data_IF_353340287358
#
_entry.id   IF_353340287358
#
_cell.length_a   1.000
_cell.length_b   1.000
_cell.length_c   1.000
_cell.angle_alpha   90.00
_cell.angle_beta   90.00
_cell.angle_gamma   90.00
#
_symmetry.space_group_name_H-M   'P 1'
#
loop_
_entity.id
_entity.type
_entity.pdbx_description
1 polymer ?
#
# COMPACT_ATOMS: atom_id res chain seq x y z
N UNK A 1 42.10 33.73 -19.07
CA UNK A 1 41.25 32.99 -17.56
C UNK A 1 40.31 33.28 -17.16
N UNK A 2 39.49 34.02 -17.55
CA UNK A 2 37.67 34.14 -17.17
C UNK A 2 37.30 33.01 -18.31
N UNK A 3 37.28 32.85 -19.35
CA UNK A 3 36.75 31.84 -20.18
C UNK A 3 36.42 30.28 -19.77
N UNK A 4 37.57 30.17 -19.40
CA UNK A 4 37.80 29.01 -18.54
C UNK A 4 37.22 28.63 -17.47
N UNK A 5 36.75 29.50 -16.73
CA UNK A 5 35.86 29.42 -15.55
C UNK A 5 34.37 29.37 -15.25
N UNK A 6 34.17 29.85 -16.67
CA UNK A 6 32.46 30.32 -17.16
C UNK A 6 32.11 29.08 -17.81
N UNK A 7 33.15 28.62 -18.66
CA UNK A 7 32.75 26.95 -19.63
C UNK A 7 32.53 26.21 -18.10
N UNK A 8 33.35 25.87 -17.11
CA UNK A 8 33.37 24.77 -16.61
C UNK A 8 32.14 24.52 -15.28
N UNK A 9 31.60 26.08 -14.75
CA UNK A 9 30.66 26.57 -14.31
C UNK A 9 29.55 26.27 -15.16
N UNK A 10 29.59 26.84 -16.17
CA UNK A 10 28.40 25.73 -17.26
C UNK A 10 28.18 24.42 -17.44
N UNK A 11 29.10 23.61 -17.36
CA UNK A 11 29.34 22.63 -17.43
C UNK A 11 28.82 21.48 -16.20
N UNK A 12 28.71 22.21 -15.13
CA UNK A 12 28.53 21.35 -13.69
C UNK A 12 27.12 21.77 -13.48
N UNK A 13 26.53 22.92 -14.40
CA UNK A 13 24.89 23.18 -13.71
C UNK A 13 23.81 23.12 -14.56
N UNK A 14 24.27 22.94 -16.26
CA UNK A 14 24.04 22.64 -17.34
C UNK A 14 23.34 21.07 -17.69
N UNK A 15 24.05 20.18 -17.31
CA UNK A 15 23.77 18.73 -17.18
C UNK A 15 22.47 18.53 -16.05
N UNK A 16 22.15 19.09 -15.50
CA UNK A 16 20.63 18.97 -14.48
C UNK A 16 19.45 19.58 -15.27
N UNK A 17 18.93 19.87 -16.61
CA UNK A 17 17.65 21.25 -16.18
C UNK A 17 17.57 20.98 -17.45
N UNK A 18 16.15 21.09 -17.95
CA UNK A 18 15.64 21.16 -19.60
C UNK A 18 16.22 22.25 -20.20
N UNK A 19 17.04 23.25 -19.88
CA UNK A 19 17.53 24.35 -20.20
C UNK A 19 18.42 24.39 -21.39
N UNK A 20 18.56 23.04 -21.34
CA UNK A 20 20.10 22.82 -22.91
C UNK A 20 19.12 23.01 -23.98
N UNK A 21 17.89 22.85 -24.30
CA UNK A 21 17.43 22.70 -25.92
C UNK A 21 17.23 24.33 -26.01
N UNK A 22 16.77 24.73 -25.18
CA UNK A 22 16.63 26.50 -25.33
C UNK A 22 17.74 27.42 -25.65
N UNK A 23 19.21 26.89 -25.29
CA UNK A 23 20.47 27.46 -25.80
C UNK A 23 20.98 26.99 -26.64
N UNK A 24 20.86 25.79 -27.45
CA UNK A 24 21.34 25.15 -28.12
C UNK A 24 20.57 26.38 -29.56
N UNK A 25 19.14 26.26 -29.20
CA UNK A 25 18.45 27.19 -30.41
C UNK A 25 18.72 28.80 -30.20
N UNK A 26 18.89 29.12 -29.00
CA UNK A 26 19.12 30.89 -29.14
C UNK A 26 20.66 30.81 -29.44
N UNK A 27 21.37 29.84 -30.07
CA UNK A 27 22.77 29.72 -30.35
C UNK A 27 22.93 29.50 -31.84
N UNK A 28 21.58 28.80 -32.27
CA UNK A 28 21.62 28.60 -33.85
C UNK A 28 21.28 29.95 -34.40
N UNK A 29 20.33 30.32 -33.59
CA UNK A 29 19.59 31.60 -34.04
C UNK A 29 20.65 33.03 -34.47
N UNK A 30 21.49 32.86 -33.38
CA UNK A 30 22.93 33.73 -33.11
C UNK A 30 24.01 33.65 -34.64
N UNK A 31 23.90 32.59 -35.24
CA UNK A 31 24.56 32.25 -36.52
C UNK A 31 24.30 32.57 -37.34
N UNK A 32 22.95 32.61 -37.37
CA UNK A 32 22.07 32.40 -39.00
C UNK A 32 21.70 34.04 -39.00
N UNK A 33 21.69 34.67 -37.66
CA UNK A 33 21.76 36.33 -38.01
C UNK A 33 23.00 37.07 -37.99
N UNK A 34 24.37 35.97 -37.85
CA UNK A 34 25.27 37.01 -38.07
C UNK A 34 26.42 36.63 -39.24
N UNK A 35 25.73 35.45 -39.95
CA UNK A 35 25.70 35.07 -41.32
C UNK A 35 25.25 36.10 -42.34
N UNK A 36 23.96 36.37 -42.08
CA UNK A 36 23.40 37.51 -42.38
C UNK A 36 24.05 38.86 -42.62
N UNK A 37 24.82 39.10 -41.74
CA UNK A 37 25.51 40.68 -41.78
C UNK A 37 26.67 40.51 -42.36
N UNK A 38 27.51 39.28 -42.48
CA UNK A 38 28.36 39.69 -43.98
C UNK A 38 28.63 39.87 -45.38
N UNK A 39 27.16 39.67 -45.46
CA UNK A 39 26.88 39.55 -46.84
C UNK A 39 26.48 41.33 -47.41
N UNK A 40 27.23 41.53 -47.17
CA UNK A 40 27.46 43.31 -48.14
C UNK A 40 28.50 43.82 -48.88
N UNK A 41 27.99 44.39 -49.92
CA UNK A 41 28.32 45.25 -51.11
C UNK A 41 28.74 44.69 -52.15
N UNK A 42 28.05 44.53 -53.43
CA UNK A 42 28.42 44.39 -54.86
C UNK A 42 27.34 44.61 -55.57
N UNK A 43 27.09 45.93 -56.14
CA UNK A 43 26.34 45.77 -57.64
C UNK A 43 24.96 46.66 -57.36
N UNK A 44 24.45 47.83 -57.84
CA UNK A 44 23.46 48.43 -57.69
C UNK A 44 22.67 48.15 -58.83
N UNK A 45 22.64 46.26 -59.90
CA UNK A 45 21.48 46.33 -60.74
C UNK A 45 20.42 45.28 -60.42
N UNK A 46 20.21 44.95 -58.79
CA UNK A 46 19.60 44.16 -58.76
C UNK A 46 18.39 44.36 -57.64
N UNK A 47 17.89 45.90 -57.41
CA UNK A 47 16.91 46.58 -56.79
C UNK A 47 15.36 46.53 -57.48
N UNK A 48 15.07 46.23 -58.43
CA UNK A 48 13.93 45.56 -59.00
C UNK A 48 13.58 44.34 -58.61
N UNK A 49 14.50 43.20 -58.33
CA UNK A 49 14.18 42.01 -57.63
C UNK A 49 13.93 42.08 -56.69
N UNK A 50 14.91 42.14 -55.75
CA UNK A 50 15.10 42.29 -54.38
C UNK A 50 13.22 42.56 -53.74
N UNK A 51 12.78 43.49 -54.00
CA UNK A 51 11.31 43.64 -53.70
C UNK A 51 10.25 42.25 -53.82
N UNK A 52 10.24 41.85 -54.71
CA UNK A 52 9.16 40.69 -54.43
C UNK A 52 10.00 39.51 -53.61
N UNK A 53 11.54 39.33 -53.64
CA UNK A 53 11.65 38.37 -52.70
C UNK A 53 12.10 39.20 -51.27
N UNK A 54 11.77 39.85 -50.97
CA UNK A 54 11.83 40.61 -49.55
C UNK A 54 10.49 40.44 -49.36
N UNK A 55 9.27 40.41 -50.08
CA UNK A 55 8.09 39.99 -49.22
C UNK A 55 7.82 38.47 -49.23
N UNK A 56 8.47 37.65 -50.26
CA UNK A 56 8.67 36.25 -49.93
C UNK A 56 8.90 35.75 -48.85
N UNK A 57 10.33 36.49 -48.60
CA UNK A 57 11.00 36.12 -47.05
C UNK A 57 10.35 36.53 -45.87
N UNK A 58 9.89 37.64 -45.86
CA UNK A 58 8.90 38.28 -44.76
C UNK A 58 7.68 37.31 -44.90
N UNK A 59 7.47 36.93 -45.70
CA UNK A 59 6.15 35.92 -45.55
C UNK A 59 6.83 34.59 -45.10
N UNK A 60 7.63 34.23 -45.31
CA UNK A 60 8.76 32.41 -44.48
C UNK A 60 8.89 32.93 -43.62
N UNK A 61 9.46 34.45 -43.59
CA UNK A 61 9.59 34.33 -41.38
C UNK A 61 8.71 33.87 -40.80
N UNK A 62 7.61 35.03 -41.03
CA UNK A 62 6.48 34.64 -40.78
C UNK A 62 5.70 33.57 -40.30
N UNK A 63 5.73 32.71 -41.59
CA UNK A 63 5.12 31.27 -41.65
C UNK A 63 6.10 30.56 -40.51
N UNK A 64 7.08 30.57 -40.54
CA UNK A 64 8.16 29.68 -39.67
C UNK A 64 8.32 30.18 -38.37
N UNK A 65 7.86 31.31 -37.77
CA UNK A 65 7.68 31.85 -37.10
C UNK A 65 6.11 31.22 -35.99
N UNK A 66 4.86 31.14 -36.87
CA UNK A 66 3.68 31.04 -37.00
C UNK A 66 4.25 29.38 -37.04
N UNK A 67 4.77 28.73 -37.61
CA UNK A 67 5.05 27.36 -37.20
C UNK A 67 5.08 27.10 -35.59
N UNK A 68 6.79 27.28 -35.73
CA UNK A 68 7.31 27.22 -34.69
C UNK A 68 6.47 27.99 -32.97
N UNK A 69 5.25 28.91 -33.33
CA UNK A 69 4.63 29.47 -31.93
C UNK A 69 3.42 28.34 -31.71
N UNK A 70 3.26 27.65 -33.20
CA UNK A 70 2.28 26.84 -33.46
C UNK A 70 2.71 25.28 -32.98
N UNK A 71 4.14 25.09 -33.08
CA UNK A 71 4.86 23.93 -32.27
C UNK A 71 5.00 23.81 -30.53
N UNK A 72 5.04 25.11 -30.60
CA UNK A 72 5.44 25.54 -28.72
C UNK A 72 4.04 25.61 -28.30
N UNK A 73 3.10 25.75 -28.82
CA UNK A 73 1.79 25.57 -27.91
C UNK A 73 1.40 23.96 -28.35
N UNK A 74 2.23 22.69 -28.48
CA UNK A 74 1.40 21.50 -29.09
C UNK A 74 2.66 20.62 -28.17
N UNK A 75 3.46 21.18 -27.37
CA UNK A 75 4.41 21.02 -25.90
C UNK A 75 3.78 20.93 -25.01
N UNK A 76 2.82 20.93 -25.13
CA UNK A 76 2.14 20.79 -23.45
C UNK A 76 2.91 19.50 -22.73
N UNK A 77 3.49 19.67 -21.96
CA UNK A 77 3.65 17.92 -20.92
C UNK A 77 2.26 17.52 -21.02
N UNK A 78 2.02 16.33 -21.84
CA UNK A 78 1.32 15.36 -21.58
C UNK A 78 1.08 15.09 -20.00
N UNK A 79 0.08 15.99 -19.18
CA UNK A 79 0.19 15.93 -17.78
C UNK A 79 -0.59 14.21 -17.42
N UNK A 80 -0.10 13.49 -17.68
CA UNK A 80 -0.74 11.96 -17.26
C UNK A 80 -1.72 12.22 -16.28
N UNK A 81 -2.89 11.78 -16.25
CA UNK A 81 -3.41 10.71 -15.76
C UNK A 81 -4.93 11.33 -14.94
N UNK A 82 -4.80 12.18 -15.23
CA UNK A 82 -5.96 12.91 -15.05
C UNK A 82 -6.86 13.16 -16.72
N UNK A 83 -7.83 11.95 -16.80
CA UNK A 83 -8.19 12.15 -18.29
C UNK A 83 -9.58 12.79 -17.76
N UNK A 84 -9.55 13.83 -18.61
CA UNK A 84 -10.98 14.78 -17.99
C UNK A 84 -11.01 15.36 -16.67
N UNK A 85 -11.80 15.01 -16.47
CA UNK A 85 -12.42 15.19 -14.46
C UNK A 85 -11.99 14.04 -13.96
N UNK A 86 -11.43 12.89 -14.72
CA UNK A 86 -11.03 11.52 -13.23
C UNK A 86 -9.92 11.73 -13.17
N UNK A 87 -9.45 11.28 -11.88
CA UNK A 87 -8.00 10.85 -10.94
C UNK A 87 -7.43 9.47 -11.77
N UNK A 88 -7.08 8.32 -12.31
CA UNK A 88 -6.66 7.51 -11.83
C UNK A 88 -5.52 6.88 -11.32
N UNK A 89 -6.00 5.78 -10.53
CA UNK A 89 -5.32 5.11 -9.32
C UNK A 89 -5.08 3.81 -9.98
N UNK A 90 -4.02 3.18 -10.03
CA UNK A 90 -3.45 1.92 -10.30
C UNK A 90 -3.56 0.60 -9.47
N UNK A 91 -3.72 -0.53 -9.46
CA UNK A 91 -3.28 -1.43 -8.88
C UNK A 91 -3.83 -2.57 -9.72
N UNK A 92 -2.19 -3.60 -9.02
CA UNK A 92 -2.40 -4.45 -9.33
C UNK A 92 -2.66 -5.74 -8.32
N UNK A 93 -3.51 -6.62 -8.25
CA UNK A 93 -3.93 -7.46 -7.03
C UNK A 93 -4.70 -8.17 -7.65
N UNK A 94 -4.56 -9.77 -6.61
CA UNK A 94 -4.46 -10.83 -6.49
C UNK A 94 -6.00 -11.47 -6.62
N UNK A 95 -6.65 -11.02 -7.56
CA UNK A 95 -8.44 -11.34 -7.84
C UNK A 95 -8.41 -12.94 -8.68
N UNK A 96 -7.14 -13.40 -8.44
CA UNK A 96 -7.16 -14.79 -8.83
C UNK A 96 -5.99 -15.46 -7.67
N UNK A 97 -5.57 -16.99 -7.81
CA UNK A 97 -4.93 -17.68 -7.24
C UNK A 97 -4.97 -17.65 -5.67
N UNK A 98 -4.25 -17.98 -5.27
CA UNK A 98 -3.83 -18.39 -3.87
C UNK A 98 -4.41 -17.32 -2.51
N UNK A 99 -4.48 -16.04 -3.03
CA UNK A 99 -4.41 -14.41 -2.46
C UNK A 99 -6.15 -14.16 -2.97
N UNK A 100 -6.87 -14.67 -3.24
CA UNK A 100 -7.92 -14.01 -3.84
C UNK A 100 -8.88 -13.75 -3.35
N UNK A 101 -9.19 -14.52 -1.77
CA UNK A 101 -10.26 -14.02 -0.85
C UNK A 101 -9.57 -12.95 -0.19
N UNK A 102 -8.49 -13.07 0.19
CA UNK A 102 -7.69 -10.92 0.69
C UNK A 102 -7.93 -10.02 -0.61
N UNK A 103 -7.31 -9.92 -1.43
CA UNK A 103 -7.19 -9.32 -2.90
C UNK A 103 -8.80 -8.77 -3.31
N UNK A 104 -9.90 -9.84 -2.89
CA UNK A 104 -11.17 -9.33 -3.32
C UNK A 104 -11.84 -8.59 -2.23
N UNK A 105 -11.58 -8.75 -1.22
CA UNK A 105 -11.57 -7.99 0.08
C UNK A 105 -10.88 -6.61 -0.02
N UNK A 106 -9.70 -6.10 -0.78
CA UNK A 106 -8.91 -5.12 -0.99
C UNK A 106 -9.37 -4.40 -1.89
N UNK A 107 -9.88 -4.62 -2.81
CA UNK A 107 -10.51 -4.55 -3.98
C UNK A 107 -11.75 -4.06 -3.72
N UNK A 108 -12.58 -4.33 -2.78
CA UNK A 108 -13.90 -3.78 -2.20
C UNK A 108 -14.29 -2.63 -1.51
N UNK A 109 -12.93 -2.94 -0.67
CA UNK A 109 -12.34 -1.57 0.23
C UNK A 109 -12.06 -0.24 -0.81
N UNK A 110 -11.30 -0.55 -1.89
CA UNK A 110 -11.08 0.71 -2.92
C UNK A 110 -12.24 0.75 -3.28
N UNK A 111 -12.88 0.40 -3.82
CA UNK A 111 -14.08 0.92 -4.45
C UNK A 111 -15.23 1.13 -3.79
N UNK A 112 -15.56 0.82 -2.59
CA UNK A 112 -16.41 1.43 -1.57
C UNK A 112 -15.66 2.89 -1.03
N UNK A 113 -14.62 2.66 -0.80
CA UNK A 113 -13.82 4.36 -0.73
C UNK A 113 -14.21 5.24 -2.28
N UNK A 114 -13.68 4.61 -3.08
CA UNK A 114 -13.89 5.49 -4.56
C UNK A 114 -15.16 6.37 -4.89
N UNK A 115 -16.38 5.14 -4.60
CA UNK A 115 -17.49 5.62 -4.98
C UNK A 115 -18.38 6.93 -3.74
N UNK A 116 -17.59 5.96 -2.55
CA UNK A 116 -18.19 7.16 -1.37
C UNK A 116 -17.31 8.62 -1.43
N UNK A 117 -16.01 8.44 -1.77
CA UNK A 117 -15.73 10.22 -1.82
C UNK A 117 -16.00 10.83 -3.46
N UNK A 118 -16.61 10.02 -4.33
CA UNK A 118 -17.14 10.60 -5.39
C UNK A 118 -18.58 11.12 -5.01
N UNK A 119 -19.30 10.47 -4.64
CA UNK A 119 -20.33 10.84 -4.09
C UNK A 119 -20.72 12.27 -3.25
N UNK A 120 -19.14 12.49 -2.48
CA UNK A 120 -19.19 13.56 -2.01
C UNK A 120 -18.41 14.57 -2.61
N UNK A 121 -18.55 14.53 -4.24
CA UNK A 121 -18.19 15.56 -4.78
C UNK A 121 -16.66 15.51 -5.70
N UNK A 122 -16.02 14.38 -5.38
CA UNK A 122 -14.78 13.56 -5.47
C UNK A 122 -13.48 13.96 -4.76
N UNK A 123 -12.63 14.51 -5.17
CA UNK A 123 -11.24 15.44 -4.84
C UNK A 123 -10.94 17.03 -5.37
N UNK A 124 -10.93 17.66 -4.73
CA UNK A 124 -10.51 19.33 -5.11
C UNK A 124 -8.42 19.13 -5.46
N UNK A 125 -8.59 19.89 -6.32
CA UNK A 125 -7.37 19.81 -6.92
C UNK A 125 -6.92 21.27 -7.74
N UNK A 126 -6.83 22.31 -7.56
CA UNK A 126 -6.50 23.70 -8.07
C UNK A 126 -8.03 24.55 -7.84
N UNK A 127 -8.73 23.78 -7.20
CA UNK A 127 -10.38 24.78 -7.47
C UNK A 127 -11.14 24.30 -7.86
N UNK A 128 -11.14 22.88 -8.74
CA UNK A 128 -11.23 21.72 -9.56
C UNK A 128 -11.77 20.38 -8.99
N UNK A 129 -12.93 20.06 -8.83
CA UNK A 129 -13.30 18.65 -8.60
C UNK A 129 -13.39 18.09 -9.81
N UNK A 130 -12.31 16.44 -8.80
CA UNK A 130 -12.44 15.03 -10.33
C UNK A 130 -12.60 13.88 -9.27
N UNK A 131 -13.14 12.97 -10.42
CA UNK A 131 -13.92 11.72 -9.83
C UNK A 131 -12.53 10.87 -9.30
N UNK A 132 -12.64 10.15 -8.74
CA UNK A 132 -11.50 8.87 -8.44
C UNK A 132 -11.53 7.77 -9.48
N UNK A 133 -11.18 6.90 -10.28
CA UNK A 133 -11.52 5.55 -10.50
C UNK A 133 -10.29 4.84 -10.29
N UNK A 134 -10.07 3.70 -10.53
CA UNK A 134 -9.05 2.47 -10.50
C UNK A 134 -8.71 1.74 -11.56
N UNK A 135 -7.78 1.81 -11.88
CA UNK A 135 -7.56 0.59 -12.95
C UNK A 135 -6.39 -0.50 -12.35
N UNK A 136 -7.74 -1.51 -12.72
CA UNK A 136 -6.72 -3.24 -11.77
C UNK A 136 -6.52 -3.95 -12.91
N UNK A 137 -4.88 -4.42 -12.57
CA UNK A 137 -4.58 -5.79 -13.20
C UNK A 137 -4.64 -7.00 -12.43
N UNK A 138 -4.95 -8.29 -12.37
CA UNK A 138 -5.16 -9.28 -12.00
C UNK A 138 -3.24 -9.88 -11.79
N UNK A 139 -3.01 -10.12 -10.74
CA UNK A 139 -1.40 -10.74 -10.10
C UNK A 139 -1.67 -11.73 -10.35
N UNK A 140 -2.44 -12.57 -10.31
CA UNK A 140 -2.45 -13.92 -10.18
C UNK A 140 -1.93 -14.63 -9.34
N UNK A 141 -1.74 -13.83 -7.93
CA UNK A 141 -0.92 -13.76 -6.39
C UNK A 141 0.32 -14.51 -7.19
N UNK A 142 1.05 -13.89 -8.16
CA UNK A 142 2.72 -14.01 -8.30
C UNK A 142 3.02 -12.71 -8.56
N UNK A 143 4.14 -13.07 -7.83
CA UNK A 143 5.36 -11.45 -7.31
C UNK A 143 5.55 -10.90 -8.90
N UNK A 144 5.69 -12.22 -9.37
CA UNK A 144 6.90 -11.83 -10.64
C UNK A 144 5.61 -11.30 -11.68
N UNK A 145 4.49 -11.35 -11.58
CA UNK A 145 3.48 -10.97 -12.71
C UNK A 145 3.06 -9.79 -12.00
N UNK A 146 3.09 -9.99 -11.02
CA UNK A 146 2.25 -8.12 -9.98
C UNK A 146 3.68 -7.14 -10.46
N UNK A 147 4.61 -7.24 -10.64
CA UNK A 147 6.24 -6.32 -11.24
C UNK A 147 5.63 -5.91 -12.57
N UNK A 148 5.36 -6.98 -13.62
CA UNK A 148 5.30 -6.81 -14.70
C UNK A 148 3.81 -6.17 -14.91
N UNK A 149 3.03 -5.95 -14.47
CA UNK A 149 1.83 -5.76 -14.34
C UNK A 149 1.57 -4.17 -13.90
N UNK A 150 2.37 -3.71 -12.79
CA UNK A 150 2.95 -2.40 -11.72
C UNK A 150 3.94 -1.60 -13.09
N UNK A 151 4.68 -2.47 -13.80
CA UNK A 151 5.51 -1.26 -15.38
C UNK A 151 4.46 -1.51 -16.36
N UNK A 152 3.46 -1.86 -16.51
CA UNK A 152 2.60 -1.76 -17.35
C UNK A 152 1.24 -0.99 -17.02
N UNK A 153 1.12 -0.79 -15.87
CA UNK A 153 0.33 0.09 -15.38
C UNK A 153 0.98 1.71 -15.85
N UNK A 154 2.56 1.57 -14.93
CA UNK A 154 3.00 2.69 -15.19
C UNK A 154 3.34 3.37 -16.96
N UNK A 155 3.97 2.77 -17.51
CA UNK A 155 4.65 3.20 -18.96
C UNK A 155 3.65 3.00 -19.99
N UNK A 156 2.87 2.08 -20.17
CA UNK A 156 1.31 1.55 -21.19
C UNK A 156 0.28 2.53 -20.81
N UNK A 157 -0.19 2.49 -19.51
CA UNK A 157 -1.56 3.08 -19.02
C UNK A 157 -1.16 4.24 -18.37
N UNK A 158 0.25 4.71 -18.49
CA UNK A 158 0.64 6.14 -17.97
C UNK A 158 0.05 6.43 -16.22
N UNK A 159 -0.01 5.31 -15.32
CA UNK A 159 -0.58 5.63 -14.51
C UNK A 159 0.75 6.53 -13.39
N UNK A 160 0.24 7.29 -12.53
CA UNK A 160 1.22 7.92 -11.57
C UNK A 160 0.88 7.81 -10.19
N UNK A 161 -0.14 7.18 -9.82
CA UNK A 161 -1.41 7.23 -8.68
C UNK A 161 -0.96 5.74 -8.25
N UNK A 162 -0.04 5.02 -7.45
CA UNK A 162 -0.80 3.66 -7.50
C UNK A 162 -1.00 3.33 -5.89
N UNK A 163 -2.28 2.06 -5.87
CA UNK A 163 -2.66 1.25 -4.18
C UNK A 163 -1.62 0.32 -4.90
N UNK A 164 -1.43 -0.18 -3.66
CA UNK A 164 -0.90 -1.43 -3.19
C UNK A 164 -1.47 -2.94 -3.56
N UNK A 165 -0.51 -3.99 -3.83
CA UNK A 165 -1.48 -4.98 -4.26
C UNK A 165 -1.69 -5.94 -2.89
N UNK A 166 -2.32 -7.05 -2.58
CA UNK A 166 -2.41 -8.14 -1.93
C UNK A 166 -1.01 -8.71 -1.36
N UNK A 167 -0.84 -8.79 -0.47
CA UNK A 167 0.43 -9.33 0.54
C UNK A 167 2.05 -8.42 0.50
N UNK A 168 2.74 -8.52 1.59
CA UNK A 168 3.77 -8.14 1.82
C UNK A 168 5.01 -8.81 0.16
N UNK A 169 4.42 -10.08 -0.08
CA UNK A 169 4.93 -10.64 -0.92
C UNK A 169 5.16 -9.82 -2.14
N UNK A 170 4.09 -9.48 -2.85
CA UNK A 170 3.44 -8.98 -4.11
C UNK A 170 3.97 -7.58 -3.88
N UNK A 171 3.91 -7.00 -2.76
CA UNK A 171 4.41 -5.72 -2.13
C UNK A 171 5.89 -5.56 -2.47
N UNK A 172 6.46 -6.27 -2.32
CA UNK A 172 7.89 -6.39 -2.42
C UNK A 172 8.36 -6.84 -3.18
N UNK A 173 7.59 -6.96 -4.82
CA UNK A 173 8.01 -7.20 -6.59
C UNK A 173 7.58 -6.05 -6.94
N UNK A 174 6.52 -5.77 -6.38
CA UNK A 174 6.09 -4.45 -7.01
C UNK A 174 6.87 -2.58 -6.44
N UNK A 175 6.96 -3.05 -5.33
CA UNK A 175 7.69 -1.40 -4.88
C UNK A 175 9.12 -1.40 -5.22
N UNK A 176 9.86 -1.77 -5.89
CA UNK A 176 11.07 -1.32 -6.45
C UNK A 176 10.52 -1.10 -7.86
N UNK A 177 9.60 -1.15 -9.25
CA UNK A 177 9.07 -0.65 -10.13
C UNK A 177 8.71 0.63 -9.68
N UNK A 178 7.64 0.74 -8.75
CA UNK A 178 6.95 2.67 -8.31
C UNK A 178 8.07 2.87 -7.86
N UNK A 179 9.00 2.57 -7.08
CA UNK A 179 10.26 3.63 -6.69
C UNK A 179 11.38 3.61 -7.84
N UNK A 180 11.90 2.96 -8.55
CA UNK A 180 12.45 3.47 -9.75
C UNK A 180 11.54 4.63 -10.90
N UNK A 181 10.38 4.50 -11.06
CA UNK A 181 9.71 5.28 -12.03
C UNK A 181 9.33 6.68 -11.20
N UNK A 182 9.57 6.85 -9.95
CA UNK A 182 8.71 7.72 -9.04
C UNK A 182 7.65 8.16 -8.93
N UNK A 183 6.97 6.38 -9.05
CA UNK A 183 5.74 6.48 -8.90
C UNK A 183 4.97 6.88 -7.35
N UNK A 184 4.71 7.59 -6.29
CA UNK A 184 3.93 7.11 -5.69
C UNK A 184 2.95 6.15 -5.06
N UNK A 185 3.05 4.58 -3.99
CA UNK A 185 2.38 3.97 -3.65
C UNK A 185 1.58 3.82 -2.25
N UNK A 186 0.38 4.26 -1.93
CA UNK A 186 -0.16 3.77 -0.67
C UNK A 186 -0.74 2.51 -0.50
N UNK A 187 0.41 1.96 -0.13
CA UNK A 187 0.00 -0.13 0.49
C UNK A 187 -1.02 0.02 1.64
N UNK A 188 -1.93 -0.90 1.40
CA UNK A 188 -2.69 -1.11 2.78
C UNK A 188 -2.76 -2.60 3.50
N UNK A 189 -2.15 -3.82 2.41
CA UNK A 189 -2.19 -5.06 2.63
C UNK A 189 -0.41 -5.51 2.84
N UNK A 190 0.49 -4.99 2.50
CA UNK A 190 2.22 -4.96 2.17
C UNK A 190 2.25 -4.40 3.48
N UNK A 191 2.03 -5.89 5.34
CA UNK A 191 2.66 -4.98 6.21
C UNK A 191 3.98 -5.64 7.05
N UNK A 192 4.77 -6.30 5.86
CA UNK A 192 6.16 -6.57 6.49
C UNK A 192 6.88 -5.88 6.47
N UNK A 193 7.51 -5.68 7.70
CA UNK A 193 8.64 -4.42 8.30
C UNK A 193 9.44 -4.56 7.26
N UNK A 194 9.94 -5.83 6.80
CA UNK A 194 11.53 -5.57 5.75
C UNK A 194 11.00 -4.48 4.41
N UNK A 195 9.84 -4.37 4.34
CA UNK A 195 9.25 -3.33 3.01
C UNK A 195 10.45 -2.01 3.09
N UNK A 196 9.97 -1.72 5.04
CA UNK A 196 10.10 0.33 5.53
C UNK A 196 11.62 -0.41 5.28
N UNK A 197 12.58 -1.16 5.33
CA UNK A 197 14.11 -1.05 5.85
C UNK A 197 14.92 -1.38 4.46
N UNK A 198 14.10 -1.20 3.17
CA UNK A 198 14.71 -0.77 1.72
C UNK A 198 15.32 0.60 1.38
N UNK A 199 15.09 1.65 2.29
CA UNK A 199 15.37 3.07 1.63
C UNK A 199 14.45 3.45 0.81
N UNK A 200 13.07 2.75 0.47
CA UNK A 200 12.26 3.02 -0.56
C UNK A 200 11.60 4.60 -0.26
N UNK A 201 11.14 5.39 -0.96
CA UNK A 201 10.66 6.76 -0.75
C UNK A 201 9.16 7.52 -1.53
N UNK A 202 9.27 6.19 -2.21
CA UNK A 202 7.65 6.13 -2.82
C UNK A 202 6.87 5.25 -2.15
N UNK A 203 6.70 4.51 -1.16
CA UNK A 203 5.85 3.26 -0.52
C UNK A 203 5.50 4.09 0.85
N UNK A 204 4.70 3.89 0.99
CA UNK A 204 3.36 4.46 2.12
C UNK A 204 2.56 3.08 2.71
N UNK A 205 2.21 2.90 4.00
CA UNK A 205 1.65 1.69 4.56
C UNK A 205 0.85 2.44 5.38
N UNK A 206 -0.81 2.08 5.33
CA UNK A 206 -1.39 2.52 6.48
C UNK A 206 -1.46 1.90 7.20
N UNK A 207 -1.09 1.02 7.23
CA UNK A 207 -1.63 -0.77 8.31
C UNK A 207 -0.10 -0.28 9.53
N UNK A 208 -0.16 -1.27 10.48
CA UNK A 208 0.59 -1.97 11.54
C UNK A 208 1.31 -3.08 10.83
N UNK A 209 2.75 -2.30 10.61
CA UNK A 209 3.55 -3.76 10.38
C UNK A 209 3.79 -5.10 10.94
N UNK A 210 3.80 -5.95 10.46
CA UNK A 210 3.48 -7.84 10.43
C UNK A 210 4.17 -8.54 12.28
N UNK A 211 5.14 -7.62 12.05
CA UNK A 211 6.04 -8.45 13.66
C UNK A 211 4.75 -7.91 14.73
N UNK A 212 3.97 -6.68 14.92
CA UNK A 212 3.08 -6.98 15.78
C UNK A 212 1.62 -7.53 15.73
N UNK A 213 1.69 -7.85 14.89
CA UNK A 213 0.19 -9.40 14.95
C UNK A 213 -0.07 -9.86 15.54
N UNK A 214 0.92 -11.17 16.01
CA UNK A 214 0.94 -12.21 17.25
C UNK A 214 1.70 -11.85 18.74
N UNK A 215 2.49 -10.20 18.87
CA UNK A 215 3.22 -10.23 19.57
C UNK A 215 1.85 -10.03 20.65
N UNK A 216 0.68 -9.62 20.31
CA UNK A 216 -0.30 -8.99 21.81
C UNK A 216 -0.42 -10.86 22.35
N UNK A 217 -0.73 -11.62 21.46
CA UNK A 217 -0.98 -13.22 22.40
C UNK A 217 -0.02 -13.54 23.11
N UNK A 218 1.09 -13.14 22.90
CA UNK A 218 2.49 -13.30 23.84
C UNK A 218 2.13 -13.00 25.39
N UNK A 219 2.26 -11.53 25.19
CA UNK A 219 1.32 -10.20 26.61
C UNK A 219 0.43 -10.78 27.27
N UNK A 220 -0.77 -10.97 26.33
CA UNK A 220 -1.45 -11.83 27.39
C UNK A 220 -1.33 -12.94 27.39
N UNK A 221 -0.73 -14.31 27.15
CA UNK A 221 -0.93 -15.34 27.59
C UNK A 221 0.44 -14.95 29.19
N UNK A 222 1.32 -14.16 28.75
CA UNK A 222 2.09 -13.86 30.34
C UNK A 222 1.13 -12.43 31.15
N UNK A 223 0.35 -12.20 30.79
CA UNK A 223 -0.76 -11.92 31.82
C UNK A 223 -1.61 -12.40 32.50
N UNK A 224 -1.25 -13.70 31.61
CA UNK A 224 -2.38 -14.92 32.28
C UNK A 224 -1.70 -15.74 33.06
N UNK A 225 -0.39 -16.17 32.72
CA UNK A 225 0.46 -16.53 34.03
C UNK A 225 0.50 -15.75 34.83
N UNK A 226 0.73 -14.50 35.13
CA UNK A 226 0.90 -14.05 36.61
C UNK A 226 -0.50 -14.02 37.25
N UNK A 227 -1.37 -14.00 36.64
CA UNK A 227 -2.54 -13.81 37.22
C UNK A 227 -2.92 -15.02 37.86
N UNK A 228 -2.57 -16.16 37.00
CA UNK A 228 -2.68 -17.51 37.91
C UNK A 228 -1.38 -17.73 38.88
N UNK A 229 -0.33 -16.51 39.02
CA UNK A 229 0.64 -16.99 40.19
C UNK A 229 2.05 -17.95 39.63
N UNK A 230 1.89 -17.78 38.10
CA UNK A 230 3.11 -18.60 37.80
C UNK A 230 3.98 -17.84 37.36
N UNK A 231 4.79 -18.13 37.00
CA UNK A 231 6.46 -16.85 36.06
C UNK A 231 5.97 -17.11 34.84
N UNK A 232 5.67 -16.06 34.10
CA UNK A 232 5.76 -16.15 32.75
C UNK A 232 6.99 -17.02 31.60
N UNK A 233 7.77 -17.09 32.40
CA UNK A 233 8.78 -18.08 31.48
C UNK A 233 8.58 -19.83 31.90
N UNK A 234 7.31 -19.66 32.62
CA UNK A 234 7.18 -21.20 32.47
C UNK A 234 6.19 -21.44 31.09
N UNK A 235 6.04 -20.27 30.36
CA UNK A 235 4.64 -20.47 29.39
C UNK A 235 5.79 -21.50 28.30
N UNK A 236 4.70 -22.15 27.66
CA UNK A 236 5.48 -22.60 26.32
C UNK A 236 4.79 -22.23 25.06
N UNK A 237 5.24 -21.98 24.09
CA UNK A 237 4.85 -21.63 22.74
C UNK A 237 4.95 -22.85 21.53
N UNK A 238 4.31 -22.68 20.89
CA UNK A 238 4.06 -23.41 19.69
C UNK A 238 3.82 -22.68 18.76
N UNK A 239 4.68 -22.63 17.64
CA UNK A 239 4.45 -21.48 16.32
C UNK A 239 4.31 -22.75 15.11
N UNK A 240 3.30 -22.06 13.84
CA UNK A 240 3.44 -22.95 12.70
C UNK A 240 2.84 -21.29 11.50
N UNK A 241 4.50 -21.32 11.04
CA UNK A 241 4.12 -19.80 10.16
C UNK A 241 4.63 -20.37 8.84
N UNK A 242 3.28 -19.74 7.99
CA UNK A 242 3.56 -19.76 6.62
C UNK A 242 5.48 -19.28 6.04
N UNK A 243 6.32 -19.76 5.33
CA UNK A 243 7.51 -19.05 4.92
C UNK A 243 7.06 -18.02 3.61
N UNK A 244 6.57 -16.70 3.80
CA UNK A 244 6.38 -15.92 3.38
C UNK A 244 6.84 -14.81 3.65
N UNK A 245 7.38 -13.59 3.33
CA UNK A 245 7.73 -12.58 3.88
C UNK A 245 6.87 -12.00 5.38
N UNK A 246 5.24 -11.75 5.10
CA UNK A 246 4.44 -11.56 5.99
C UNK A 246 4.96 -12.15 7.23
N UNK A 247 4.64 -14.00 7.00
CA UNK A 247 4.51 -14.57 8.07
C UNK A 247 5.91 -14.96 8.80
N UNK A 248 6.78 -14.51 7.95
CA UNK A 248 8.34 -14.84 9.09
C UNK A 248 8.50 -13.18 9.73
N UNK A 249 7.99 -12.46 9.34
CA UNK A 249 8.22 -10.88 10.55
C UNK A 249 7.41 -11.29 11.60
N UNK A 250 5.96 -11.91 11.54
CA UNK A 250 5.18 -12.03 12.46
C UNK A 250 5.82 -12.92 13.30
N UNK A 251 6.40 -14.04 13.11
CA UNK A 251 7.15 -14.91 13.58
C UNK A 251 8.67 -13.90 14.15
N UNK A 252 9.12 -13.12 13.95
CA UNK A 252 10.35 -12.81 14.54
C UNK A 252 9.75 -11.76 15.91
N UNK A 253 8.44 -10.86 15.52
CA UNK A 253 7.98 -10.22 16.75
C UNK A 253 7.31 -11.33 17.96
N UNK A 254 7.07 -12.62 17.42
CA UNK A 254 6.79 -13.33 18.23
C UNK A 254 7.75 -13.53 19.26
N UNK A 255 8.86 -14.24 18.64
CA UNK A 255 10.42 -14.87 19.19
C UNK A 255 10.76 -13.59 20.40
N UNK A 256 10.98 -12.30 19.79
CA UNK A 256 11.24 -11.09 20.25
C UNK A 256 10.28 -11.07 21.47
N UNK A 257 9.19 -11.07 21.43
CA UNK A 257 8.73 -10.68 22.83
C UNK A 257 8.03 -11.71 23.51
N UNK A 258 8.62 -13.32 23.26
CA UNK A 258 8.72 -14.57 23.83
C UNK A 258 9.88 -14.39 24.87
N UNK A 259 11.11 -14.03 24.10
CA UNK A 259 12.62 -13.67 24.69
C UNK A 259 12.28 -12.55 26.03
N UNK A 260 10.99 -11.52 25.75
CA UNK A 260 11.38 -10.35 26.80
C UNK A 260 10.70 -11.20 27.96
N UNK A 261 9.60 -11.86 27.53
CA UNK A 261 9.13 -12.90 29.15
C UNK A 261 10.14 -14.09 29.83
N UNK A 262 11.03 -14.39 28.90
CA UNK A 262 11.47 -15.82 28.89
C UNK A 262 10.78 -16.54 28.78
N UNK A 263 10.02 -17.18 27.72
CA UNK A 263 9.11 -18.13 27.46
C UNK A 263 9.77 -18.92 26.76
N UNK A 264 9.51 -20.34 26.85
CA UNK A 264 10.17 -21.53 25.64
C UNK A 264 9.38 -21.27 24.69
N UNK A 265 9.84 -21.19 23.43
CA UNK A 265 9.42 -22.23 21.94
C UNK A 265 10.09 -23.50 21.67
N UNK A 266 9.05 -23.90 21.89
CA UNK A 266 9.10 -25.31 22.23
C UNK A 266 8.66 -26.11 20.71
N UNK A 267 8.02 -25.22 19.87
CA UNK A 267 7.68 -25.69 18.33
C UNK A 267 7.94 -24.70 17.33
N UNK A 268 8.98 -24.53 16.10
CA UNK A 268 9.34 -23.15 15.50
C UNK A 268 9.00 -24.03 13.97
N UNK A 269 8.07 -24.24 13.97
CA UNK A 269 7.71 -24.91 12.03
C UNK A 269 7.68 -24.14 11.46
N UNK A 270 7.86 -23.64 10.29
CA UNK A 270 7.88 -22.85 8.67
C UNK A 270 7.03 -24.22 8.11
N UNK A 271 6.16 -23.55 7.94
CA UNK A 271 5.10 -24.25 6.66
C UNK A 271 5.34 -23.67 4.88
N UNK A 272 5.10 -24.55 4.38
CA UNK A 272 5.09 -24.28 2.85
C UNK A 272 4.22 -22.74 2.85
N UNK A 273 4.19 -21.95 1.83
CA UNK A 273 3.83 -20.42 1.40
C UNK A 273 2.24 -20.44 1.23
N UNK A 274 1.94 -21.47 0.94
CA UNK A 274 -0.11 -22.15 0.59
C UNK A 274 -0.79 -22.45 2.29
N UNK A 275 0.30 -22.85 3.04
CA UNK A 275 -0.15 -24.22 4.77
C UNK A 275 -1.64 -24.53 4.02
N UNK A 276 -0.92 -25.92 2.95
CA UNK A 276 -2.06 -26.82 2.62
C UNK A 276 -2.58 -27.75 3.92
N UNK A 277 -1.29 -28.27 4.79
CA UNK A 277 -1.42 -28.83 5.36
C UNK A 277 -0.30 -28.54 7.10
N UNK A 278 -1.14 -29.00 7.98
CA UNK A 278 -0.67 -28.83 9.04
C UNK A 278 -0.62 -29.98 10.69
N UNK A 279 -0.91 -31.06 10.09
CA UNK A 279 -0.85 -32.32 10.79
C UNK A 279 0.35 -32.62 11.51
N UNK A 280 1.37 -32.68 10.64
CA UNK A 280 2.78 -32.80 11.35
C UNK A 280 2.84 -32.52 12.56
N UNK A 281 2.42 -30.81 12.29
CA UNK A 281 2.97 -29.72 13.54
C UNK A 281 2.25 -30.08 14.58
N UNK A 282 0.61 -30.37 13.96
CA UNK A 282 -0.13 -30.83 15.25
C UNK A 282 -0.11 -31.75 16.04
N UNK A 283 0.39 -32.90 15.12
CA UNK A 283 1.11 -33.94 15.84
C UNK A 283 1.99 -33.86 17.31
N UNK A 284 2.88 -32.68 16.94
CA UNK A 284 4.20 -32.70 17.88
C UNK A 284 3.49 -31.67 18.52
N UNK A 285 2.12 -30.73 18.23
CA UNK A 285 1.74 -30.00 19.45
C UNK A 285 0.72 -30.56 20.29
N UNK A 286 0.27 -32.32 20.28
CA UNK A 286 -0.27 -33.10 21.48
C UNK A 286 0.62 -33.57 21.79
N UNK A 287 1.88 -33.63 21.49
CA UNK A 287 3.02 -34.61 22.11
C UNK A 287 3.23 -33.17 23.68
N UNK A 288 3.80 -32.45 22.90
CA UNK A 288 4.66 -30.81 23.67
C UNK A 288 3.36 -30.72 24.45
N UNK A 289 2.43 -30.59 24.42
CA UNK A 289 1.44 -29.77 24.90
C UNK A 289 2.06 -28.21 25.57
N UNK A 290 1.76 -27.43 24.39
CA UNK A 290 1.99 -26.24 24.65
C UNK A 290 0.89 -25.32 25.48
N UNK A 291 1.63 -24.19 25.89
CA UNK A 291 0.03 -23.64 26.94
C UNK A 291 -0.34 -22.64 25.42
N UNK A 292 -0.05 -22.17 24.49
CA UNK A 292 -0.03 -21.52 23.31
C UNK A 292 0.07 -22.31 21.97
N UNK A 293 -0.31 -22.14 21.35
CA UNK A 293 -0.20 -22.05 19.58
C UNK A 293 -0.67 -20.98 19.04
N UNK A 294 0.30 -20.25 18.03
CA UNK A 294 0.76 -19.23 16.99
C UNK A 294 0.05 -19.78 15.89
N UNK A 295 -0.42 -19.20 15.12
CA UNK A 295 -0.82 -19.66 13.31
C UNK A 295 -0.27 -18.61 12.50
N UNK A 296 0.74 -18.15 11.33
CA UNK A 296 0.37 -17.43 10.69
C UNK A 296 0.71 -17.84 9.60
N UNK A 297 -0.29 -17.19 8.46
CA UNK A 297 -0.75 -17.39 7.03
C UNK A 297 -1.89 -16.57 6.64
N UNK A 298 -2.27 -16.68 5.01
CA UNK A 298 -3.15 -15.86 4.58
C UNK A 298 -4.79 -16.71 5.13
N UNK A 299 -5.39 -16.19 4.49
CA UNK A 299 -7.14 -16.94 4.12
C UNK A 299 -7.11 -18.52 3.87
N UNK A 300 -6.38 -18.68 3.24
CA UNK A 300 -6.29 -20.25 2.91
C UNK A 300 -5.82 -21.03 4.51
N UNK A 301 -4.66 -20.32 4.25
CA UNK A 301 -3.75 -20.87 6.19
C UNK A 301 -4.42 -20.84 6.89
N UNK A 302 -5.33 -20.20 7.34
CA UNK A 302 -6.22 -19.71 8.67
C UNK A 302 -7.34 -20.46 8.42
N UNK A 303 -8.00 -21.25 7.46
CA UNK A 303 -9.03 -21.57 7.09
C UNK A 303 -8.24 -23.31 7.48
N UNK A 304 -7.33 -23.34 6.95
CA UNK A 304 -6.46 -24.84 7.06
C UNK A 304 -6.25 -25.43 8.35
N UNK A 305 -6.06 -24.50 8.87
CA UNK A 305 -5.40 -24.46 10.52
C UNK A 305 -6.81 -24.81 11.28
N UNK A 306 -7.65 -24.01 11.24
CA UNK A 306 -8.72 -23.82 12.01
C UNK A 306 -9.61 -25.65 11.86
N UNK A 307 -9.46 -25.80 10.24
CA UNK A 307 -10.57 -27.21 10.36
C UNK A 307 -9.71 -28.52 10.85
N UNK A 308 -8.04 -28.43 10.61
CA UNK A 308 -7.15 -29.68 11.27
C UNK A 308 -7.15 -29.47 12.38
N UNK A 309 -6.87 -28.39 13.37
CA UNK A 309 -7.15 -28.34 14.63
C UNK A 309 -8.13 -28.86 15.18
N UNK A 310 -9.81 -28.67 14.35
CA UNK A 310 -10.77 -29.36 14.91
C UNK A 310 -10.86 -30.47 14.70
N UNK A 311 -10.56 -31.41 13.00
CA UNK A 311 -10.21 -32.49 13.21
C UNK A 311 -9.63 -33.41 13.89
N UNK A 312 -8.11 -32.61 14.41
CA UNK A 312 -7.31 -33.68 15.33
C UNK A 312 -7.31 -33.33 16.66
N UNK A 313 -8.52 -32.60 17.00
CA UNK A 313 -9.07 -32.23 18.29
C UNK A 313 -7.72 -31.83 19.48
N UNK A 314 -7.30 -30.72 18.93
CA UNK A 314 -5.93 -29.85 19.47
C UNK A 314 -6.80 -29.09 20.56
N UNK A 315 -6.27 -29.35 21.79
CA UNK A 315 -6.96 -28.62 23.05
C UNK A 315 -5.45 -27.54 23.46
N UNK A 316 -5.50 -26.76 23.37
CA UNK A 316 -4.81 -25.95 23.90
C UNK A 316 -4.96 -24.68 24.54
N UNK A 317 -4.77 -24.75 25.50
CA UNK A 317 -5.55 -23.05 26.13
C UNK A 317 -5.32 -22.21 25.22
N UNK A 318 -4.55 -21.53 24.68
CA UNK A 318 -4.78 -20.63 23.92
C UNK A 318 -3.89 -20.94 22.54
N UNK A 319 -4.92 -20.34 21.64
CA UNK A 319 -4.96 -20.44 19.83
C UNK A 319 -4.72 -19.28 19.35
N UNK A 320 -3.69 -18.86 18.68
CA UNK A 320 -4.36 -17.18 17.76
C UNK A 320 -3.74 -17.68 16.48
N UNK A 321 -4.41 -17.29 15.50
CA UNK A 321 -4.58 -17.21 13.96
C UNK A 321 -4.92 -16.13 13.42
N UNK A 322 -3.36 -15.86 12.48
CA UNK A 322 -4.18 -14.40 11.80
C UNK A 322 -5.08 -14.48 10.53
N UNK A 323 -5.67 -13.44 9.63
CA UNK A 323 -6.58 -13.48 8.84
C UNK A 323 -8.00 -14.53 9.46
N UNK A 324 -8.21 -14.44 10.84
CA UNK A 324 -9.68 -15.06 10.97
C UNK A 324 -10.76 -14.51 10.45
N UNK A 325 -10.76 -13.46 10.03
CA UNK A 325 -11.74 -12.65 9.46
C UNK A 325 -12.00 -12.79 8.17
N UNK A 326 -11.21 -12.97 7.25
CA UNK A 326 -10.92 -12.77 6.08
C UNK A 326 -10.83 -14.30 5.47
N UNK A 327 -10.92 -15.56 6.24
CA UNK A 327 -10.83 -16.71 6.08
C UNK A 327 -12.55 -17.40 6.86
N UNK A 328 -13.31 -16.19 7.13
CA UNK A 328 -14.36 -16.91 8.10
C UNK A 328 -14.17 -17.75 8.44
N UNK A 329 -12.97 -17.71 9.88
CA UNK A 329 -13.42 -18.93 10.49
C UNK A 329 -14.43 -19.35 11.58
N UNK A 330 -15.02 -18.38 11.92
CA UNK A 330 -15.67 -18.19 13.32
C UNK A 330 -17.08 -18.91 12.50
N UNK A 331 -17.46 -18.51 10.90
CA UNK A 331 -18.74 -19.37 10.39
C UNK A 331 -18.14 -20.99 10.01
N UNK A 332 -17.59 -20.74 9.35
CA UNK A 332 -16.95 -22.46 9.12
C UNK A 332 -16.51 -23.58 9.62
N UNK A 333 -16.16 -22.96 10.85
CA UNK A 333 -15.39 -23.54 11.96
C UNK A 333 -16.01 -23.66 13.35
N UNK A 334 -17.30 -23.22 13.50
CA UNK A 334 -17.09 -22.46 14.78
C UNK A 334 -16.81 -23.33 15.82
N UNK A 335 -17.23 -24.47 16.25
CA UNK A 335 -17.04 -25.51 17.43
C UNK A 335 -15.08 -25.07 17.11
N UNK A 336 -14.44 -25.88 16.52
CA UNK A 336 -13.12 -25.18 16.38
C UNK A 336 -12.31 -24.20 16.94
N UNK A 337 -13.25 -23.05 16.48
CA UNK A 337 -12.69 -21.55 16.17
C UNK A 337 -13.28 -21.11 17.87
N UNK A 338 -14.17 -21.97 18.64
CA UNK A 338 -13.96 -21.37 19.76
C UNK A 338 -13.08 -20.80 21.08
N UNK A 339 -13.01 -19.61 20.88
CA UNK A 339 -11.78 -19.06 21.77
C UNK A 339 -11.10 -18.61 21.03
N UNK A 340 -10.62 -18.60 20.01
CA UNK A 340 -9.20 -18.54 18.90
C UNK A 340 -9.05 -16.55 19.40
N UNK A 341 -7.98 -16.81 19.35
CA UNK A 341 -7.76 -15.21 19.18
C UNK A 341 -7.10 -14.97 17.69
N UNK A 342 -7.91 -13.23 17.23
CA UNK A 342 -7.48 -13.48 15.89
C UNK A 342 -6.96 -12.01 16.02
N UNK A 343 -5.78 -11.55 15.32
CA UNK A 343 -5.19 -10.10 15.43
C UNK A 343 -6.12 -9.41 14.56
N UNK A 344 -6.23 -8.07 14.64
CA UNK A 344 -7.08 -7.28 13.45
C UNK A 344 -6.60 -6.03 13.46
N UNK A 345 -6.39 -4.97 11.83
CA UNK A 345 -6.29 -3.91 11.92
C UNK A 345 -7.12 -3.55 12.28
N UNK A 346 -8.32 -4.11 12.35
CA UNK A 346 -10.06 -2.54 12.61
C UNK A 346 -10.58 -3.75 13.41
N UNK A 347 -11.81 -2.58 13.73
CA UNK A 347 -12.88 -3.35 14.96
C UNK A 347 -14.08 -2.08 14.51
N UNK A 348 -15.30 -2.43 13.94
CA UNK A 348 -16.42 -1.45 13.89
C UNK A 348 -16.51 -0.25 15.63
N UNK A 349 -15.91 -1.04 16.58
CA UNK A 349 -16.12 -0.70 18.03
C UNK A 349 -14.79 0.46 18.73
N UNK A 350 -13.47 0.32 17.14
CA UNK A 350 -12.88 1.93 17.66
C UNK A 350 -13.69 2.89 18.22
N UNK A 351 -12.87 3.96 18.89
CA UNK A 351 -13.18 4.81 18.84
C UNK A 351 -12.75 6.26 17.81
N UNK A 352 -12.25 5.65 16.39
CA UNK A 352 -12.30 6.77 15.58
C UNK A 352 -13.11 7.41 14.72
N UNK A 353 -12.86 8.30 14.07
CA UNK A 353 -13.65 9.35 12.78
C UNK A 353 -13.05 9.91 12.27
N UNK A 354 -14.19 10.07 11.16
CA UNK A 354 -13.29 11.11 10.00
C UNK A 354 -14.69 11.83 9.30
N UNK A 355 -14.18 12.87 8.60
CA UNK A 355 -15.83 13.64 7.68
C UNK A 355 -15.87 12.63 6.68
N UNK A 356 -15.52 11.97 6.02
CA UNK A 356 -16.10 11.27 4.75
C UNK A 356 -16.64 9.86 5.47
N UNK A 357 -16.16 9.00 6.32
CA UNK A 357 -16.94 8.13 6.13
C UNK A 357 -17.72 7.89 7.68
N UNK A 358 -17.56 8.81 8.81
CA UNK A 358 -18.03 9.12 9.91
C UNK A 358 -17.07 8.03 10.69
N UNK A 359 -18.10 7.33 11.95
CA UNK A 359 -17.17 7.03 12.90
C UNK A 359 -17.33 4.91 12.07
N UNK A 360 -16.41 4.57 12.80
CA UNK A 360 -15.97 3.21 12.36
C UNK A 360 -17.52 2.08 12.39
N UNK A 361 -18.34 2.82 13.29
CA UNK A 361 -19.84 1.72 13.34
C UNK A 361 -20.27 2.35 12.20
N UNK A 362 -20.54 3.58 11.57
CA UNK A 362 -20.80 4.11 10.52
C UNK A 362 -20.36 3.35 9.33
N UNK A 363 -19.35 3.18 9.10
CA UNK A 363 -18.32 2.34 7.94
C UNK A 363 -18.82 0.94 7.92
N UNK A 364 -18.93 0.46 9.34
CA UNK A 364 -19.45 -1.03 9.17
C UNK A 364 -20.94 -0.86 8.59
N UNK A 365 -21.92 -0.33 9.12
CA UNK A 365 -22.81 -0.03 8.04
C UNK A 365 -23.22 -0.22 7.21
N UNK A 366 -22.89 1.01 6.56
CA UNK A 366 -22.35 1.59 4.86
C UNK A 366 -22.07 0.43 4.52
N UNK A 367 -20.56 -0.04 4.31
CA UNK A 367 -20.21 -0.91 4.14
C UNK A 367 -21.04 -2.42 3.69
N UNK A 368 -21.75 -3.22 4.61
CA UNK A 368 -22.54 -4.00 5.09
C UNK A 368 -23.96 -3.69 4.06
N UNK A 369 -24.28 -2.53 3.94
CA UNK A 369 -25.66 -2.17 2.97
C UNK A 369 -25.27 -2.56 1.34
N UNK A 370 -23.83 -1.75 1.28
CA UNK A 370 -23.11 -1.85 -0.15
C UNK A 370 -23.04 -3.33 -0.62
N UNK A 371 -22.38 -4.18 0.57
CA UNK A 371 -22.01 -5.80 0.82
C UNK A 371 -22.57 -6.55 1.12
N UNK A 372 -23.93 -6.62 1.03
CA UNK A 372 -24.96 -7.69 1.85
C UNK A 372 -24.00 -9.15 2.08
N UNK A 373 -23.28 -9.60 1.86
CA UNK A 373 -22.71 -10.78 1.93
C UNK A 373 -21.35 -11.01 3.12
N UNK A 374 -21.57 -9.57 4.10
CA UNK A 374 -20.43 -9.82 4.72
C UNK A 374 -21.18 -9.42 6.25
N UNK A 375 -21.30 -10.87 7.15
CA UNK A 375 -21.64 -11.03 8.43
C UNK A 375 -20.45 -10.19 9.34
N UNK A 376 -19.23 -10.22 8.87
CA UNK A 376 -18.29 -9.66 9.95
C UNK A 376 -17.68 -8.88 8.64
N UNK A 377 -17.20 -7.26 8.47
CA UNK A 377 -15.84 -6.96 7.85
C UNK A 377 -14.79 -7.47 7.88
N UNK A 378 -13.58 -7.95 7.12
CA UNK A 378 -12.18 -8.32 7.56
C UNK A 378 -11.86 -6.95 7.13
N UNK A 379 -10.51 -6.41 8.51
CA UNK A 379 -10.06 -5.22 8.37
C UNK A 379 -9.43 -5.18 6.90
N UNK A 380 -8.91 -5.73 6.14
CA UNK A 380 -8.41 -5.78 4.97
C UNK A 380 -9.37 -4.65 4.04
N UNK A 381 -10.77 -4.52 4.18
CA UNK A 381 -11.50 -3.91 3.38
C UNK A 381 -11.52 -2.67 4.09
N UNK A 382 -11.62 -2.36 5.32
CA UNK A 382 -11.38 -1.03 6.05
C UNK A 382 -10.01 -0.16 5.72
N UNK A 383 -8.81 -1.01 6.01
CA UNK A 383 -7.18 -0.53 5.65
C UNK A 383 -6.84 -0.18 4.05
N UNK A 384 -8.01 -0.81 3.10
CA UNK A 384 -8.05 -0.65 1.96
C UNK A 384 -8.94 0.81 1.54
N UNK A 385 -10.30 0.89 1.85
CA UNK A 385 -10.74 2.57 2.06
C UNK A 385 -9.60 3.37 2.51
N UNK A 386 -9.33 3.35 3.68
CA UNK A 386 -8.31 4.43 4.31
C UNK A 386 -7.21 4.69 3.44
N UNK A 387 -6.40 3.49 2.64
CA UNK A 387 -5.47 4.13 1.64
C UNK A 387 -5.86 5.29 0.36
N UNK A 388 -7.13 4.98 0.30
CA UNK A 388 -7.79 5.57 -1.16
C UNK A 388 -8.24 7.07 -0.33
N UNK A 389 -8.51 6.98 1.20
CA UNK A 389 -9.33 8.14 1.83
C UNK A 389 -7.34 9.05 1.52
N UNK A 390 -6.42 8.26 2.01
CA UNK A 390 -4.90 8.93 2.08
C UNK A 390 -4.55 9.64 0.59
N UNK A 391 -4.98 9.10 -0.11
CA UNK A 391 -4.57 9.49 -1.64
C UNK A 391 -5.67 10.97 -1.91
N UNK A 392 -6.76 11.19 -1.42
CA UNK A 392 -7.86 11.98 -1.72
C UNK A 392 -7.14 12.90 -0.57
N UNK A 393 -6.84 13.18 0.63
CA UNK A 393 -5.74 14.09 0.89
C UNK A 393 -4.81 14.61 0.42
N UNK A 394 -3.82 13.62 0.12
CA UNK A 394 -2.51 14.19 -0.11
C UNK A 394 -2.89 14.86 -1.29
N UNK A 395 -3.93 14.54 -2.71
CA UNK A 395 -3.83 15.42 -3.68
C UNK A 395 -3.82 16.66 -2.91
N UNK A 396 -5.69 16.66 -2.42
CA UNK A 396 -6.26 18.22 -1.92
C UNK A 396 -4.65 19.13 -1.15
N UNK A 397 -3.80 17.98 -0.01
CA UNK A 397 -2.68 19.19 0.61
C UNK A 397 -1.96 19.28 -0.25
N UNK A 398 -1.54 18.86 -1.45
CA UNK A 398 -0.42 19.15 -2.64
C UNK A 398 -1.33 20.37 -3.51
N UNK A 399 -2.50 20.37 -2.89
CA UNK A 399 -2.68 20.63 -4.70
C UNK A 399 -2.03 20.76 -6.02
N UNK A 400 -1.79 19.30 -6.50
CA UNK A 400 -1.31 19.16 -7.86
C UNK A 400 -1.08 17.89 -7.97
N UNK A 401 -0.91 17.40 -8.81
CA UNK A 401 -0.40 15.83 -9.49
C UNK A 401 0.75 15.68 -10.11
N UNK A 402 1.94 16.68 -9.44
CA UNK A 402 2.63 16.47 -9.42
C UNK A 402 3.45 14.61 -8.47
N UNK A 403 3.76 14.09 -9.16
CA UNK A 403 4.01 12.91 -7.90
C UNK A 403 5.40 12.91 -6.80
N UNK A 404 5.92 14.31 -7.04
CA UNK A 404 7.15 14.10 -5.66
C UNK A 404 6.27 15.37 -4.62
N UNK A 405 5.71 16.21 -5.12
CA UNK A 405 4.58 16.80 -4.20
C UNK A 405 3.86 16.00 -3.41
N UNK A 406 3.08 15.05 -4.23
CA UNK A 406 2.17 14.24 -3.74
C UNK A 406 2.60 13.19 -2.78
N UNK A 407 4.23 12.71 -3.05
CA UNK A 407 4.89 11.64 -2.08
C UNK A 407 4.71 12.67 -0.93
N UNK A 408 5.42 14.20 -1.20
CA UNK A 408 5.69 14.80 0.16
C UNK A 408 4.21 14.92 0.84
N UNK A 409 3.34 14.93 0.13
CA UNK A 409 1.81 15.40 0.95
C UNK A 409 1.30 14.53 1.80
N UNK A 410 1.73 12.89 0.82
CA UNK A 410 1.45 11.49 2.06
C UNK A 410 2.24 11.32 3.21
N UNK A 411 3.80 11.58 3.01
CA UNK A 411 4.27 11.79 4.03
C UNK A 411 4.55 12.76 5.31
N UNK A 412 4.07 13.57 4.56
CA UNK A 412 3.25 14.68 5.50
C UNK A 412 2.29 14.27 6.56
N UNK A 413 1.50 13.25 6.17
CA UNK A 413 -0.23 13.24 6.42
C UNK A 413 -0.03 12.79 7.67
N UNK A 414 -0.66 13.28 8.82
CA UNK A 414 -1.04 13.03 9.91
C UNK A 414 -2.84 13.32 10.62
N UNK A 415 -3.49 12.64 10.59
CA UNK A 415 -4.77 12.43 10.64
C UNK A 415 -5.54 11.35 11.36
N UNK A 416 -6.63 11.67 11.93
CA UNK A 416 -7.50 10.65 12.48
C UNK A 416 -8.43 10.07 11.55
N UNK A 417 -8.21 8.96 11.35
CA UNK A 417 -10.08 8.42 10.06
C UNK A 417 -10.65 7.19 10.84
N UNK A 418 -11.77 6.53 10.32
CA UNK A 418 -12.54 5.75 10.89
C UNK A 418 -11.93 4.44 10.96
N UNK A 419 -10.43 4.06 10.24
CA UNK A 419 -9.94 2.81 10.06
C UNK A 419 -8.96 3.28 11.57
N UNK A 420 -8.50 4.43 12.13
CA UNK A 420 -7.49 4.57 13.40
C UNK A 420 -6.58 5.73 12.38
N UNK A 421 -5.86 5.71 13.36
CA UNK A 421 -4.80 7.44 13.23
C UNK A 421 -3.70 6.83 12.36
N UNK A 422 -3.09 7.66 11.45
CA UNK A 422 -2.54 7.46 10.30
C UNK A 422 -1.14 8.64 10.65
N UNK A 423 -0.06 8.19 10.53
CA UNK A 423 1.33 8.78 10.34
C UNK A 423 2.38 8.55 10.36
N UNK A 424 2.82 8.83 9.08
CA UNK A 424 4.28 7.66 8.44
C UNK A 424 5.47 8.21 9.47
N UNK A 425 6.13 7.06 9.29
CA UNK A 425 7.53 7.23 9.79
C UNK A 425 8.17 7.82 7.81
N UNK A 426 9.60 8.20 8.02
CA UNK A 426 10.26 8.46 7.10
C UNK A 426 10.38 7.57 6.55
N UNK A 427 10.32 5.92 6.60
CA UNK A 427 10.57 4.96 5.96
C UNK A 427 9.30 4.76 5.45
N UNK A 428 7.94 5.45 5.95
CA UNK A 428 6.97 5.15 4.71
C UNK A 428 5.96 4.55 5.44
N UNK A 429 6.11 3.99 6.79
CA UNK A 429 5.39 2.73 7.90
C UNK A 429 4.46 3.61 8.79
N UNK A 430 3.30 3.57 8.98
CA UNK A 430 2.40 4.02 9.82
C UNK A 430 2.91 3.61 11.33
N UNK A 431 3.33 4.86 11.86
CA UNK A 431 3.44 4.43 13.30
C UNK A 431 3.02 5.13 14.22
N UNK A 432 1.06 5.11 14.44
CA UNK A 432 0.43 5.93 15.04
C UNK A 432 -0.37 4.38 15.26
N UNK A 433 -0.78 3.31 15.06
CA UNK A 433 -1.64 2.33 14.98
C UNK A 433 -1.00 1.46 15.75
N UNK A 434 -1.58 1.13 16.67
CA UNK A 434 -1.48 -0.29 17.46
C UNK A 434 -2.63 -1.46 16.87
N UNK A 435 -1.94 -2.68 16.77
CA UNK A 435 -2.52 -3.69 16.62
C UNK A 435 -3.99 -4.29 17.51
N UNK A 436 -4.88 -3.97 17.15
CA UNK A 436 -6.13 -4.75 18.01
C UNK A 436 -6.16 -6.79 18.36
N UNK A 437 -6.86 -7.15 18.55
CA UNK A 437 -6.94 -8.21 18.80
C UNK A 437 -8.43 -8.39 19.41
N UNK A 438 -9.27 -9.69 18.83
CA UNK A 438 -10.53 -9.74 19.04
C UNK A 438 -10.44 -11.36 19.18
N UNK A 439 -11.22 -12.05 20.08
CA UNK A 439 -11.88 -13.88 20.29
C UNK A 439 -13.15 -14.29 19.85
N UNK A 440 -13.20 -15.36 19.00
CA UNK A 440 -14.39 -15.72 18.30
C UNK A 440 -14.87 -16.44 20.06
N UNK A 441 -16.23 -15.95 20.30
CA UNK A 441 -17.22 -16.31 20.99
C UNK A 441 -18.76 -16.77 20.43
N UNK A 442 -18.73 -18.01 20.31
CA UNK A 442 -19.81 -18.13 19.35
C UNK A 442 -19.79 -17.87 17.96
N UNK A 443 -20.12 -17.25 17.36
CA UNK A 443 -20.54 -16.76 15.87
C UNK A 443 -20.24 -14.91 15.84
N UNK A 444 -19.65 -14.80 16.58
CA UNK A 444 -19.39 -13.78 16.62
C UNK A 444 -17.64 -13.05 17.18
N UNK A 445 -17.41 -12.11 16.84
CA UNK A 445 -16.17 -11.35 17.42
C UNK A 445 -16.05 -10.56 18.56
N UNK A 446 -15.74 -10.36 19.99
CA UNK A 446 -15.41 -9.71 21.27
C UNK A 446 -13.81 -9.17 20.63
N UNK A 447 -14.08 -7.77 20.87
CA UNK A 447 -12.99 -7.44 21.08
C UNK A 447 -12.17 -7.05 22.33
N UNK A 448 -10.80 -7.89 22.51
CA UNK A 448 -10.13 -8.27 23.86
C UNK A 448 -8.84 -6.70 24.02
N UNK A 449 -9.01 -6.19 25.04
CA UNK A 449 -8.56 -4.70 25.40
C UNK A 449 -7.89 -5.20 26.11
N UNK A 450 -7.85 -6.19 27.27
CA UNK A 450 -6.77 -6.63 28.35
C UNK A 450 -7.29 -8.12 28.33
N UNK A 451 -6.09 -8.53 29.21
CA UNK A 451 -6.04 -10.06 29.61
C UNK A 451 -7.32 -10.38 30.68
N UNK A 452 -8.66 -9.27 30.94
CA UNK A 452 -9.50 -9.26 31.57
C UNK A 452 -11.07 -10.17 30.48
N UNK A 453 -10.63 -9.30 29.26
CA UNK A 453 -11.30 -9.75 28.25
C UNK A 453 -11.32 -11.29 27.52
N UNK A 454 -10.46 -11.98 28.18
CA UNK A 454 -9.78 -12.73 27.34
C UNK A 454 -10.42 -14.03 28.47
N UNK A 455 -11.65 -14.99 27.26
CA UNK A 455 -11.98 -16.21 28.06
C UNK A 455 -10.58 -17.56 27.96
N UNK A 456 -9.97 -17.58 29.14
CA UNK A 456 -8.93 -18.29 29.12
C UNK A 456 -8.78 -19.41 30.14
N UNK A 457 -8.54 -20.82 30.35
CA UNK A 457 -8.90 -21.44 29.10
C UNK A 457 -9.48 -21.30 28.01
N UNK A 458 -9.27 -21.70 26.60
CA UNK A 458 -10.53 -21.42 25.76
C UNK A 458 -10.87 -22.63 26.39
N UNK A 459 -12.23 -23.01 26.29
CA UNK A 459 -13.64 -24.01 26.22
C UNK A 459 -13.82 -24.53 25.22
N UNK A 460 -13.51 -26.01 24.94
CA UNK A 460 -14.03 -26.34 23.14
C UNK A 460 -14.65 -27.40 23.81
N UNK A 461 -15.76 -28.02 22.78
CA UNK A 461 -16.33 -29.18 22.81
C UNK A 461 -16.20 -29.64 21.54
N UNK A 462 -15.36 -30.39 21.28
CA UNK A 462 -15.36 -31.30 19.98
C UNK A 462 -16.55 -32.25 19.94
#
# INVERSE_FOLDING_TARGET
>A
MFYKGMMKWFHEHLFKTKFKFYFLQSIALMFIVNSLKHYRWGNVFLLHQIKEEHMNFNKLVLASISFVTGMVMLVFPLQAKVEGDKIILGSAISLTGKYATNGLHAQRGYDFAVERINSMGGVNVGGKSYMLSIKYYDDESTPARGAQLAERLIKQDEVEFMLGPYSSGLTKAIAPVTEKYGVPMVEAEGASRSLFTQGYRYLFAVLSTSEQYLSPSIDHAASMAKKNGKNPSSVKVAMAFENDPFSLDVREGVVDTAKKYGMKIVIDDKLPADLSDMSATLTKVKAMRPDILLVSGHSKGAATAARQIGEMRINVPLISITHCEAAKVHEKFPKAAQGFLCPTQWSPNVPYSDSHFGDSKKYDREFKAAYPSYSAIPYQTAQASAAVLVWKLAFEAANSFDKDRLRDAISATQTETFYGKIKFSEAGNNIAKPMLMRQISGKKYADVVSANDLAWPRKVSY
#
